data_IF_624046836751
#
_entry.id   IF_624046836751
#
_cell.length_a   1.000
_cell.length_b   1.000
_cell.length_c   1.000
_cell.angle_alpha   90.00
_cell.angle_beta   90.00
_cell.angle_gamma   90.00
#
_symmetry.space_group_name_H-M   'P 1'
#
loop_
_entity.id
_entity.type
_entity.pdbx_description
1 polymer ?
#
# COMPACT_ATOMS: atom_id res chain seq x y z
N UNK A 1 1.28 -3.80 16.05
CA UNK A 1 2.30 -3.82 14.40
C UNK A 1 0.87 -2.86 14.03
N UNK A 2 0.30 -2.23 13.57
CA UNK A 2 -0.19 -1.55 12.61
C UNK A 2 0.82 -1.55 11.05
N UNK A 3 -0.25 -1.90 9.94
CA UNK A 3 0.05 -2.21 8.87
C UNK A 3 0.07 -1.05 8.42
N UNK A 4 0.98 -0.14 7.99
CA UNK A 4 0.84 1.02 7.42
C UNK A 4 0.01 0.86 6.36
N UNK A 5 -1.40 0.96 6.06
CA UNK A 5 -2.18 1.37 4.66
C UNK A 5 -1.84 2.26 3.39
N UNK A 6 -1.09 1.73 2.56
CA UNK A 6 -0.36 2.56 1.54
C UNK A 6 -1.52 3.65 1.01
N UNK A 7 -1.60 4.61 2.00
CA UNK A 7 -2.05 5.77 1.41
C UNK A 7 -1.19 6.60 0.66
N UNK A 8 -0.68 6.32 -0.31
CA UNK A 8 0.02 6.96 -1.83
C UNK A 8 -0.79 6.54 -2.83
N UNK A 9 -2.43 7.38 -2.77
CA UNK A 9 -3.44 7.26 -4.03
C UNK A 9 -2.84 8.66 -4.40
N UNK A 10 -1.63 9.24 -5.56
CA UNK A 10 -2.03 10.33 -6.37
C UNK A 10 -2.61 11.32 -6.39
N UNK A 11 -1.68 12.36 -5.84
CA UNK A 11 -2.64 13.50 -5.88
C UNK A 11 -1.80 14.51 -6.93
N UNK A 12 -2.58 14.48 -8.36
CA UNK A 12 -2.40 15.48 -9.10
C UNK A 12 -2.90 17.24 -8.62
N UNK A 13 -1.75 18.01 -8.84
CA UNK A 13 -2.32 19.21 -8.32
C UNK A 13 -3.51 19.73 -8.64
N UNK A 14 -4.10 19.22 -9.74
CA UNK A 14 -5.78 19.04 -10.15
C UNK A 14 -6.83 18.72 -9.36
N UNK A 15 -6.70 17.92 -8.10
CA UNK A 15 -7.56 16.86 -7.64
C UNK A 15 -8.43 15.71 -8.51
N UNK A 16 -7.32 15.28 -9.40
CA UNK A 16 -7.52 14.24 -9.80
C UNK A 16 -6.68 13.14 -10.53
N UNK A 17 -7.57 11.70 -10.39
CA UNK A 17 -6.50 10.62 -10.50
C UNK A 17 -6.78 9.81 -11.72
N UNK A 18 -5.59 9.13 -12.56
CA UNK A 18 -5.55 8.52 -13.91
C UNK A 18 -5.27 7.27 -13.56
N UNK A 19 -6.33 6.50 -14.63
CA UNK A 19 -6.06 5.12 -14.46
C UNK A 19 -6.03 4.83 -15.76
N UNK A 20 -5.11 3.58 -16.49
CA UNK A 20 -5.12 3.33 -17.94
C UNK A 20 -5.38 1.85 -17.20
N UNK A 21 -6.29 0.88 -17.92
CA UNK A 21 -6.06 -0.73 -17.75
C UNK A 21 -6.67 -1.36 -19.53
N UNK A 22 -6.19 -1.96 -19.94
CA UNK A 22 -6.34 -2.98 -21.02
C UNK A 22 -7.63 -4.13 -20.48
N UNK A 23 -8.44 -4.07 -20.85
CA UNK A 23 -9.92 -5.06 -20.83
C UNK A 23 -10.27 -5.48 -22.08
N UNK A 24 -10.99 -6.60 -21.68
CA UNK A 24 -11.98 -7.72 -22.93
C UNK A 24 -13.34 -6.91 -23.20
N UNK A 25 -13.79 -6.36 -24.01
CA UNK A 25 -15.29 -5.86 -24.06
C UNK A 25 -16.00 -6.69 -25.08
N UNK A 26 -16.90 -7.33 -25.16
CA UNK A 26 -17.53 -8.44 -25.63
C UNK A 26 -16.93 -9.23 -26.60
N UNK A 27 -15.62 -9.19 -25.70
CA UNK A 27 -14.89 -10.53 -26.69
C UNK A 27 -13.73 -9.67 -27.37
N UNK A 28 -13.46 -8.79 -26.97
CA UNK A 28 -12.66 -7.87 -28.45
C UNK A 28 -11.47 -6.92 -27.06
N UNK A 29 -9.89 -7.54 -27.47
CA UNK A 29 -9.38 -6.46 -26.48
C UNK A 29 -9.61 -4.91 -26.87
N UNK A 30 -9.77 -4.22 -25.47
CA UNK A 30 -9.58 -2.47 -25.61
C UNK A 30 -8.84 -1.87 -24.35
N UNK A 31 -8.50 -0.64 -24.89
CA UNK A 31 -7.86 0.24 -24.03
C UNK A 31 -8.91 0.84 -22.85
N UNK A 32 -8.72 1.37 -21.81
CA UNK A 32 -9.77 1.88 -20.92
C UNK A 32 -8.66 3.59 -20.36
N UNK A 33 -9.20 4.84 -20.48
CA UNK A 33 -8.37 5.69 -19.41
C UNK A 33 -9.66 6.01 -18.95
N UNK A 34 -9.74 5.89 -17.36
CA UNK A 34 -10.25 6.57 -16.52
C UNK A 34 -9.62 7.76 -15.40
N UNK A 35 -10.94 8.87 -15.63
CA UNK A 35 -10.07 10.26 -15.31
C UNK A 35 -10.84 10.63 -14.04
N UNK A 36 -10.61 10.43 -13.03
CA UNK A 36 -11.63 10.04 -11.33
C UNK A 36 -11.40 11.60 -10.96
N UNK A 37 -12.47 12.54 -11.39
CA UNK A 37 -12.03 13.61 -10.64
C UNK A 37 -12.31 13.16 -8.52
N UNK A 38 -11.90 13.50 -8.05
CA UNK A 38 -12.17 13.09 -6.28
C UNK A 38 -12.75 14.60 -6.11
N UNK A 39 -12.99 15.55 -6.12
CA UNK A 39 -13.40 16.53 -5.49
C UNK A 39 -15.19 16.29 -6.33
N UNK A 40 -15.34 15.79 -7.51
CA UNK A 40 -16.78 15.92 -7.94
C UNK A 40 -17.09 14.18 -8.13
N UNK A 41 -16.49 13.39 -7.09
CA UNK A 41 -16.61 12.04 -7.92
C UNK A 41 -17.02 11.48 -8.73
N UNK A 42 -15.94 11.83 -9.93
CA UNK A 42 -16.76 11.95 -11.09
C UNK A 42 -15.74 11.11 -11.77
N UNK A 43 -16.14 10.06 -13.01
CA UNK A 43 -15.27 9.31 -13.56
C UNK A 43 -15.58 10.09 -15.16
N UNK A 44 -14.60 10.09 -15.75
CA UNK A 44 -14.46 10.62 -17.22
C UNK A 44 -13.47 9.24 -17.79
N UNK A 45 -14.39 8.65 -18.42
CA UNK A 45 -14.30 7.77 -19.20
C UNK A 45 -13.58 7.42 -20.80
N UNK A 46 -12.74 7.51 -21.00
CA UNK A 46 -12.01 6.72 -22.25
C UNK A 46 -11.53 5.59 -23.02
N UNK A 47 -12.32 4.93 -24.00
CA UNK A 47 -12.38 3.44 -24.39
C UNK A 47 -12.21 3.62 -25.58
N UNK A 48 -10.98 3.02 -26.28
CA UNK A 48 -10.19 2.27 -27.77
C UNK A 48 -9.64 1.07 -27.94
N UNK A 49 -10.69 0.68 -29.11
CA UNK A 49 -9.51 -0.38 -29.66
C UNK A 49 -9.00 -0.38 -30.76
N UNK A 50 -8.34 1.27 -30.82
CA UNK A 50 -7.27 1.63 -31.44
C UNK A 50 -7.83 2.07 -32.99
N UNK A 51 -9.34 1.91 -33.42
CA UNK A 51 -9.81 1.71 -34.57
C UNK A 51 -10.87 3.09 -34.04
N UNK A 52 -11.40 3.07 -32.97
CA UNK A 52 -12.92 3.80 -33.06
C UNK A 52 -12.36 4.19 -31.12
N UNK A 53 -13.15 5.12 -31.02
CA UNK A 53 -12.36 6.04 -29.66
C UNK A 53 -13.96 5.97 -29.25
N UNK A 54 -14.39 6.09 -27.76
CA UNK A 54 -15.32 6.40 -27.08
C UNK A 54 -14.97 7.25 -25.96
N UNK A 55 -16.22 8.06 -25.25
CA UNK A 55 -15.77 8.87 -24.19
C UNK A 55 -17.31 8.79 -23.56
N UNK A 56 -17.17 9.01 -22.33
CA UNK A 56 -18.09 9.16 -21.36
C UNK A 56 -18.06 9.52 -20.32
N UNK A 57 -19.22 9.83 -19.32
CA UNK A 57 -18.55 10.06 -17.81
C UNK A 57 -20.21 9.26 -17.03
N UNK A 58 -19.23 8.81 -15.44
CA UNK A 58 -19.93 8.77 -14.72
C UNK A 58 -20.39 9.55 -13.67
N UNK A 59 -21.52 9.70 -13.27
CA UNK A 59 -21.91 10.76 -12.56
C UNK A 59 -22.23 9.96 -10.79
N UNK A 60 -21.55 10.60 -9.78
CA UNK A 60 -22.16 10.42 -8.19
C UNK A 60 -23.73 9.75 -8.36
N UNK A 61 -24.35 10.57 -8.87
CA UNK A 61 -25.76 10.67 -9.11
C UNK A 61 -26.35 9.12 -10.02
N UNK A 62 -25.72 9.22 -11.07
CA UNK A 62 -25.98 7.92 -11.59
C UNK A 62 -26.08 6.62 -11.20
N UNK A 63 -24.66 6.93 -10.20
CA UNK A 63 -24.45 5.42 -9.50
C UNK A 63 -25.88 5.31 -8.10
N UNK A 64 -26.21 6.77 -7.50
CA UNK A 64 -27.23 6.90 -6.48
C UNK A 64 -28.37 5.95 -6.85
N UNK A 65 -28.71 6.46 -7.86
CA UNK A 65 -29.88 6.42 -8.80
C UNK A 65 -30.44 4.78 -8.83
N UNK A 66 -29.07 4.04 -9.39
CA UNK A 66 -28.90 2.80 -9.81
C UNK A 66 -28.83 1.80 -8.11
N UNK A 67 -27.90 2.54 -7.55
CA UNK A 67 -28.31 1.30 -5.72
C UNK A 67 -29.98 1.66 -5.59
N UNK A 68 -30.46 2.63 -5.83
CA UNK A 68 -31.80 2.28 -5.26
C UNK A 68 -32.75 1.55 -5.99
N UNK A 69 -32.30 1.53 -7.20
CA UNK A 69 -32.69 0.55 -8.39
C UNK A 69 -32.51 -0.88 -7.89
N UNK A 70 -31.26 -0.95 -7.64
CA UNK A 70 -30.26 -2.35 -7.45
C UNK A 70 -30.36 -3.27 -6.19
N UNK A 71 -31.33 -2.77 -5.07
CA UNK A 71 -31.51 -3.29 -3.84
C UNK A 71 -29.65 -3.22 -3.16
N UNK A 72 -29.26 -2.27 -3.30
CA UNK A 72 -27.38 -2.14 -2.71
C UNK A 72 -27.48 -1.14 -2.29
N UNK A 73 -26.45 -0.89 -1.24
CA UNK A 73 -26.04 0.46 -0.86
C UNK A 73 -25.50 1.33 -2.10
N UNK A 74 -25.45 2.61 -1.86
CA UNK A 74 -24.77 3.72 -2.43
C UNK A 74 -23.62 3.32 -2.48
N UNK A 75 -23.28 2.95 -0.90
CA UNK A 75 -21.39 2.83 -1.08
C UNK A 75 -20.67 1.64 -1.46
N UNK A 76 -21.49 0.53 -1.38
CA UNK A 76 -21.53 -0.46 -2.18
C UNK A 76 -21.28 -0.92 -3.43
N UNK A 77 -22.34 0.38 -4.26
CA UNK A 77 -22.47 0.45 -5.61
C UNK A 77 -21.38 1.34 -6.12
N UNK A 78 -21.13 2.65 -5.10
CA UNK A 78 -19.60 3.10 -5.78
C UNK A 78 -17.92 2.52 -5.43
N UNK A 79 -18.06 1.27 -4.42
CA UNK A 79 -17.02 0.35 -4.67
C UNK A 79 -16.78 -0.10 -5.59
N UNK A 80 -17.58 -1.11 -5.67
CA UNK A 80 -18.09 -1.84 -7.11
C UNK A 80 -17.71 -1.29 -8.24
N UNK A 81 -18.20 0.13 -8.58
CA UNK A 81 -17.92 1.24 -9.94
C UNK A 81 -16.42 1.53 -9.80
N UNK A 82 -16.04 2.21 -8.68
CA UNK A 82 -14.44 2.51 -8.48
C UNK A 82 -13.67 1.04 -9.32
N UNK A 83 -13.60 -0.23 -8.55
CA UNK A 83 -13.31 -1.40 -8.63
C UNK A 83 -13.19 -1.78 -10.39
N UNK A 84 -14.15 -1.51 -11.01
CA UNK A 84 -14.32 -2.09 -12.02
C UNK A 84 -13.82 -0.72 -12.83
N UNK A 85 -13.48 0.12 -12.93
CA UNK A 85 -13.46 1.32 -13.66
C UNK A 85 -11.96 1.68 -12.97
N UNK A 86 -11.38 1.51 -12.55
CA UNK A 86 -9.89 1.55 -12.16
C UNK A 86 -8.92 0.47 -12.18
N UNK A 87 -9.46 -0.84 -12.14
CA UNK A 87 -8.93 -2.15 -12.21
C UNK A 87 -8.16 -2.28 -10.85
N UNK A 88 -8.71 -1.23 -10.04
CA UNK A 88 -8.40 -1.33 -8.27
C UNK A 88 -9.26 -2.49 -7.62
N UNK A 89 -8.41 -3.62 -7.66
CA UNK A 89 -9.27 -4.72 -7.17
C UNK A 89 -8.45 -5.59 -6.22
N UNK A 90 -9.20 -4.67 -4.86
CA UNK A 90 -8.57 -5.40 -3.77
C UNK A 90 -9.24 -6.32 -3.27
N UNK A 91 -10.58 -6.96 -3.68
CA UNK A 91 -11.04 -7.91 -3.32
C UNK A 91 -11.57 -9.31 -4.61
N UNK A 92 -10.16 -9.15 -5.40
CA UNK A 92 -10.22 -9.95 -6.44
C UNK A 92 -11.79 -10.05 -7.14
N UNK A 93 -12.76 -9.19 -7.55
CA UNK A 93 -13.61 -8.94 -7.78
C UNK A 93 -13.57 -9.42 -9.51
N UNK A 94 -13.96 -9.76 -10.35
CA UNK A 94 -14.29 -10.58 -11.64
C UNK A 94 -15.19 -9.68 -12.35
N UNK A 95 -14.79 -8.63 -13.27
CA UNK A 95 -15.75 -8.05 -14.15
C UNK A 95 -16.11 -8.12 -15.57
N UNK A 96 -17.25 -7.82 -16.51
CA UNK A 96 -17.47 -8.70 -17.46
C UNK A 96 -17.74 -7.06 -18.43
N UNK A 97 -17.21 -6.96 -19.03
CA UNK A 97 -17.81 -5.51 -19.91
C UNK A 97 -18.28 -6.15 -21.52
N UNK A 98 -19.41 -5.10 -21.56
CA UNK A 98 -19.94 -4.94 -22.76
C UNK A 98 -20.38 -3.71 -23.27
N UNK A 99 -20.69 -3.73 -24.46
CA UNK A 99 -20.53 -2.51 -25.66
C UNK A 99 -21.50 -2.85 -26.21
N UNK A 100 -22.88 -2.10 -26.00
CA UNK A 100 -23.97 -2.31 -27.58
C UNK A 100 -24.02 -0.92 -28.30
N UNK A 101 -24.81 -1.12 -29.13
CA UNK A 101 -24.86 0.19 -29.57
C UNK A 101 -26.35 0.55 -29.50
N UNK A 102 -26.30 2.12 -29.51
CA UNK A 102 -27.91 2.40 -28.90
C UNK A 102 -28.61 2.64 -30.64
N UNK A 103 -29.75 2.68 -30.51
CA UNK A 103 -30.56 3.23 -31.67
C UNK A 103 -30.32 4.20 -32.39
N UNK A 104 -29.40 5.43 -31.91
CA UNK A 104 -29.14 6.78 -32.05
C UNK A 104 -27.64 6.55 -33.51
N UNK A 105 -27.32 4.81 -33.16
CA UNK A 105 -26.18 4.40 -34.34
C UNK A 105 -24.84 5.20 -33.82
N UNK A 106 -24.84 6.62 -33.12
CA UNK A 106 -24.42 7.65 -32.68
C UNK A 106 -23.06 7.19 -31.25
N UNK A 107 -24.03 6.49 -30.05
CA UNK A 107 -23.89 6.21 -28.58
C UNK A 107 -23.57 4.88 -28.77
N UNK A 108 -22.53 4.27 -27.80
CA UNK A 108 -22.34 2.98 -27.53
C UNK A 108 -22.82 2.78 -25.94
N UNK A 109 -23.34 1.60 -25.52
CA UNK A 109 -24.06 1.79 -24.30
C UNK A 109 -22.73 1.04 -23.86
N UNK A 110 -21.96 1.35 -22.73
CA UNK A 110 -21.11 0.50 -22.14
C UNK A 110 -21.53 0.16 -20.32
N UNK A 111 -21.40 -1.28 -20.39
CA UNK A 111 -21.91 -1.62 -18.60
C UNK A 111 -20.67 -2.56 -19.05
N UNK A 112 -20.38 -2.82 -17.08
CA UNK A 112 -19.59 -3.33 -16.61
C UNK A 112 -20.55 -4.04 -16.06
N UNK A 113 -20.28 -5.57 -15.37
CA UNK A 113 -21.10 -6.60 -14.98
C UNK A 113 -20.20 -7.42 -13.86
N UNK A 114 -20.02 -7.39 -12.40
CA UNK A 114 -19.41 -8.34 -11.82
C UNK A 114 -20.06 -9.68 -11.99
N UNK A 115 -19.11 -10.75 -12.52
CA UNK A 115 -19.24 -12.16 -12.16
C UNK A 115 -19.54 -12.33 -10.80
N UNK A 116 -20.74 -13.42 -10.81
CA UNK A 116 -20.97 -13.82 -9.61
C UNK A 116 -20.41 -15.68 -9.81
N UNK A 117 -20.45 -16.11 -8.64
CA UNK A 117 -20.52 -17.63 -8.47
C UNK A 117 -21.50 -18.20 -9.50
N UNK A 118 -21.11 -19.58 -10.06
CA UNK A 118 -21.90 -20.17 -10.66
C UNK A 118 -21.86 -19.78 -12.54
N UNK A 119 -21.55 -18.54 -12.76
CA UNK A 119 -21.55 -17.88 -14.03
C UNK A 119 -22.67 -16.98 -14.28
N UNK A 120 -23.32 -16.51 -13.63
CA UNK A 120 -24.08 -15.83 -12.96
C UNK A 120 -23.24 -14.39 -13.34
N UNK A 121 -23.57 -13.27 -13.72
CA UNK A 121 -23.50 -11.73 -13.53
C UNK A 121 -24.41 -10.87 -13.70
N UNK A 122 -24.28 -9.68 -12.51
CA UNK A 122 -24.96 -8.69 -11.78
C UNK A 122 -24.38 -7.86 -12.75
N UNK A 123 -25.22 -7.19 -12.98
CA UNK A 123 -24.78 -4.95 -13.89
C UNK A 123 -24.66 -4.26 -12.45
N UNK A 124 -23.84 -3.94 -12.98
CA UNK A 124 -22.95 -2.83 -11.24
C UNK A 124 -23.34 -1.54 -12.40
N UNK A 125 -22.78 -1.29 -13.31
CA UNK A 125 -22.93 0.16 -14.12
C UNK A 125 -23.26 0.18 -15.30
N UNK A 126 -23.52 0.90 -15.84
CA UNK A 126 -23.58 1.70 -17.55
C UNK A 126 -23.31 2.83 -17.68
N UNK A 127 -22.83 3.22 -19.09
CA UNK A 127 -22.96 4.94 -19.56
C UNK A 127 -22.96 5.03 -21.09
N UNK A 128 -23.46 5.88 -21.02
CA UNK A 128 -23.28 6.87 -22.99
C UNK A 128 -22.69 6.75 -23.06
N UNK A 129 -21.42 6.21 -24.28
CA UNK A 129 -20.16 6.46 -24.60
C UNK A 129 -20.34 7.15 -26.11
N UNK A 130 -19.89 8.23 -26.53
CA UNK A 130 -20.12 9.01 -27.68
C UNK A 130 -18.80 8.90 -28.39
N UNK A 131 -18.96 8.32 -29.66
CA UNK A 131 -17.93 7.99 -30.66
C UNK A 131 -17.21 9.69 -30.67
N UNK A 132 -15.98 9.55 -30.64
CA UNK A 132 -14.73 10.77 -30.43
C UNK A 132 -13.62 10.25 -31.64
N UNK A 133 -13.04 11.47 -31.99
CA UNK A 133 -11.89 11.13 -33.05
C UNK A 133 -10.54 10.16 -32.13
N UNK A 134 -10.21 9.11 -33.11
CA UNK A 134 -9.43 8.03 -32.44
C UNK A 134 -8.00 8.17 -32.15
N UNK A 135 -7.33 9.25 -32.89
CA UNK A 135 -5.99 9.61 -32.29
C UNK A 135 -6.28 10.42 -31.67
N UNK A 136 -6.95 11.58 -31.00
CA UNK A 136 -6.86 12.22 -29.95
C UNK A 136 -7.33 11.27 -28.80
N UNK A 137 -7.98 9.97 -28.99
CA UNK A 137 -7.96 9.04 -27.67
C UNK A 137 -7.05 8.62 -27.52
N UNK A 138 -6.18 8.00 -28.57
CA UNK A 138 -5.34 7.50 -28.49
C UNK A 138 -4.09 8.27 -27.67
N UNK A 139 -3.99 9.48 -28.30
CA UNK A 139 -2.51 10.40 -27.91
C UNK A 139 -3.08 10.95 -25.80
N UNK A 140 -4.36 10.40 -26.10
CA UNK A 140 -4.83 10.72 -24.57
C UNK A 140 -3.98 9.61 -23.59
N UNK A 141 -4.27 8.19 -23.83
CA UNK A 141 -4.42 7.31 -23.43
C UNK A 141 -2.50 7.45 -23.12
N UNK A 142 -2.03 7.68 -24.02
CA UNK A 142 -0.52 7.44 -23.86
C UNK A 142 0.36 8.55 -23.54
N UNK A 143 -0.23 9.53 -23.30
CA UNK A 143 -0.08 11.05 -22.39
C UNK A 143 0.03 10.05 -21.14
N UNK A 144 -1.40 9.67 -20.69
CA UNK A 144 -2.00 9.05 -19.29
C UNK A 144 -1.07 8.20 -18.75
N UNK A 145 -0.83 7.42 -19.66
CA UNK A 145 0.48 6.26 -19.20
C UNK A 145 1.53 7.17 -19.37
N UNK A 146 2.44 7.48 -20.02
CA UNK A 146 3.55 8.38 -19.81
C UNK A 146 3.37 8.83 -18.82
N UNK A 147 2.42 9.89 -18.06
CA UNK A 147 2.38 10.63 -16.55
C UNK A 147 2.21 9.33 -15.54
N UNK A 148 1.49 9.00 -16.18
CA UNK A 148 1.79 7.26 -14.75
C UNK A 148 3.15 7.28 -14.55
N UNK A 149 3.53 6.71 -15.64
CA UNK A 149 5.00 5.94 -15.22
C UNK A 149 5.75 6.69 -14.79
N UNK A 150 6.14 7.78 -15.70
CA UNK A 150 6.58 8.96 -14.34
C UNK A 150 7.12 9.37 -13.13
N UNK A 151 5.53 9.18 -12.86
CA UNK A 151 5.26 9.53 -11.37
C UNK A 151 5.57 8.25 -10.61
N UNK A 152 5.09 6.91 -11.26
CA UNK A 152 5.60 5.82 -10.33
C UNK A 152 6.85 5.55 -10.22
N UNK A 153 7.91 6.19 -11.86
CA UNK A 153 9.24 6.17 -11.16
C UNK A 153 9.77 7.21 -10.00
N UNK A 154 9.16 8.23 -10.04
CA UNK A 154 9.53 9.04 -9.04
C UNK A 154 9.28 8.22 -7.38
N UNK A 155 7.99 8.09 -7.69
CA UNK A 155 7.80 7.34 -6.32
C UNK A 155 8.63 5.75 -5.91
N UNK A 156 9.15 4.97 -7.01
CA UNK A 156 10.37 4.34 -6.37
C UNK A 156 11.65 4.95 -6.05
N UNK A 157 11.47 5.94 -6.75
CA UNK A 157 13.07 6.50 -6.50
C UNK A 157 12.97 7.01 -5.22
N UNK A 158 12.08 7.75 -4.73
CA UNK A 158 11.70 8.28 -3.40
C UNK A 158 11.83 7.25 -2.18
N UNK A 159 11.07 5.41 -2.57
CA UNK A 159 11.07 4.58 -1.57
C UNK A 159 12.62 4.31 -1.55
N UNK A 160 12.99 4.08 -2.58
CA UNK A 160 14.30 3.19 -2.65
C UNK A 160 15.05 3.81 -1.51
N UNK A 161 15.35 5.58 -1.83
CA UNK A 161 16.52 6.36 -0.66
C UNK A 161 15.92 6.67 0.39
N UNK A 162 14.66 5.94 0.46
CA UNK A 162 14.03 5.76 1.94
C UNK A 162 14.25 4.53 2.63
N UNK A 163 14.88 3.64 1.69
CA UNK A 163 14.71 2.17 2.34
C UNK A 163 16.88 2.42 2.63
N UNK A 164 16.94 2.84 1.92
CA UNK A 164 19.06 3.12 2.12
C UNK A 164 19.03 3.76 3.15
N UNK A 165 18.58 4.84 3.58
CA UNK A 165 18.40 5.77 4.56
C UNK A 165 18.31 4.69 6.16
N UNK A 166 17.09 3.83 5.89
CA UNK A 166 16.84 3.04 7.19
C UNK A 166 17.60 2.09 7.20
N UNK A 167 18.11 1.44 5.89
CA UNK A 167 19.34 0.24 6.29
C UNK A 167 20.65 0.81 6.90
N UNK A 168 21.07 2.40 6.74
CA UNK A 168 22.21 2.54 7.66
C UNK A 168 21.56 3.52 8.92
N UNK A 169 20.50 3.74 9.50
CA UNK A 169 20.35 3.75 10.17
C UNK A 169 19.85 2.48 10.95
N UNK A 170 19.29 1.36 10.99
CA UNK A 170 19.87 0.19 11.11
C UNK A 170 21.02 -0.61 11.58
N UNK A 171 22.07 -0.33 10.86
CA UNK A 171 23.45 -1.13 10.96
C UNK A 171 24.16 -0.08 11.87
N UNK A 172 23.89 1.59 12.10
CA UNK A 172 23.79 2.38 13.20
C UNK A 172 23.93 1.85 14.78
N UNK A 173 22.50 1.96 14.85
CA UNK A 173 22.15 1.07 15.67
C UNK A 173 22.53 -0.30 16.47
N UNK A 174 22.66 -1.11 15.47
CA UNK A 174 23.20 -2.19 15.33
C UNK A 174 24.78 -2.26 16.12
N UNK A 175 25.52 -1.49 15.70
CA UNK A 175 27.00 -1.05 16.17
C UNK A 175 26.72 -0.18 17.80
N UNK A 176 26.19 0.19 17.72
CA UNK A 176 25.60 1.16 18.68
C UNK A 176 25.19 -0.01 20.05
N UNK A 177 24.06 -0.92 19.95
CA UNK A 177 23.76 -1.95 20.75
C UNK A 177 24.61 -2.56 21.13
N UNK A 178 25.85 -3.32 20.05
CA UNK A 178 27.16 -4.28 19.97
C UNK A 178 27.96 -3.67 21.36
N UNK A 179 27.96 -2.41 21.13
CA UNK A 179 29.02 -1.52 22.04
C UNK A 179 28.37 -1.39 23.67
N UNK A 180 27.02 -0.79 23.07
CA UNK A 180 26.72 -1.05 24.80
C UNK A 180 26.76 -2.38 25.51
N UNK A 181 26.19 -3.48 24.87
CA UNK A 181 26.11 -4.95 25.47
C UNK A 181 27.61 -5.05 26.06
N UNK A 182 28.94 -4.98 25.34
CA UNK A 182 30.22 -5.07 25.31
C UNK A 182 30.28 -4.45 26.60
N UNK A 183 29.96 -2.93 27.00
CA UNK A 183 30.33 -2.30 28.35
C UNK A 183 29.54 -2.54 29.31
N UNK A 184 28.50 -3.15 29.08
CA UNK A 184 27.30 -4.23 30.09
C UNK A 184 28.25 -5.05 30.64
N UNK A 185 28.75 -5.88 29.37
CA UNK A 185 29.58 -7.10 30.18
C UNK A 185 30.79 -6.95 31.04
N UNK A 186 31.56 -5.81 30.00
CA UNK A 186 32.32 -5.17 31.29
C UNK A 186 32.54 -4.65 32.63
N UNK A 187 31.32 -4.17 32.80
CA UNK A 187 30.58 -3.17 34.01
C UNK A 187 30.39 -4.64 34.95
N UNK A 188 29.72 -5.74 34.87
CA UNK A 188 29.13 -7.31 35.34
C UNK A 188 30.31 -7.95 35.11
N UNK A 189 31.68 -7.95 34.60
CA UNK A 189 32.77 -8.12 35.03
C UNK A 189 33.04 -7.85 36.20
N UNK A 190 33.38 -6.51 36.27
CA UNK A 190 34.13 -5.76 37.23
C UNK A 190 33.23 -5.56 38.95
N UNK A 191 32.12 -5.88 38.63
CA UNK A 191 31.18 -5.72 39.70
C UNK A 191 31.46 -6.65 40.24
N UNK A 192 31.35 -8.51 39.37
CA UNK A 192 31.67 -9.54 40.48
C UNK A 192 33.15 -9.76 40.75
N UNK A 193 34.08 -9.31 39.79
CA UNK A 193 35.31 -9.59 40.79
C UNK A 193 35.29 -8.72 41.98
N UNK A 194 34.60 -7.45 42.47
CA UNK A 194 34.53 -6.58 43.11
C UNK A 194 33.79 -7.32 44.55
N UNK A 195 32.59 -8.10 44.10
CA UNK A 195 32.23 -8.69 45.08
C UNK A 195 32.50 -9.87 45.46
N UNK A 196 33.25 -10.67 44.67
CA UNK A 196 34.00 -11.75 44.86
C UNK A 196 35.52 -11.33 46.36
N UNK A 197 36.16 -10.05 45.58
CA UNK A 197 36.92 -9.74 46.65
C UNK A 197 36.22 -9.24 47.82
N UNK A 198 35.07 -8.72 48.09
CA UNK A 198 34.35 -8.48 49.39
C UNK A 198 34.03 -10.00 49.95
N UNK A 199 33.75 -11.02 49.24
CA UNK A 199 33.43 -12.23 49.90
C UNK A 199 34.73 -13.16 50.54
N UNK A 200 35.42 -12.92 49.72
CA UNK A 200 36.95 -13.50 50.44
C UNK A 200 37.39 -12.85 51.49
N UNK A 201 37.54 -11.55 51.79
CA UNK A 201 38.12 -10.60 52.67
C UNK A 201 36.81 -10.78 54.12
N UNK A 202 35.33 -11.18 54.08
CA UNK A 202 34.54 -11.76 54.79
C UNK A 202 34.70 -13.29 54.99
N UNK A 203 35.04 -14.13 54.15
CA UNK A 203 34.83 -15.44 54.40
C UNK A 203 37.09 -15.74 54.98
N UNK A 204 37.53 -15.29 55.39
CA UNK A 204 38.40 -14.58 56.08
C UNK A 204 38.25 -15.08 57.83
N UNK A 205 38.43 -16.44 57.84
CA UNK A 205 37.67 -16.39 59.38
C UNK A 205 38.61 -16.38 60.19
N UNK A 206 39.04 -15.41 61.12
CA UNK A 206 39.39 -15.41 62.44
C UNK A 206 40.30 -16.87 63.11
N UNK A 207 41.48 -16.35 61.53
CA UNK A 207 42.69 -17.41 61.76
C UNK A 207 43.72 -17.03 63.06
N UNK A 208 43.51 -15.76 63.19
CA UNK A 208 44.71 -15.12 63.90
C UNK A 208 44.75 -14.62 65.43
N UNK A 209 43.52 -15.38 66.21
CA UNK A 209 43.21 -15.26 67.39
C UNK A 209 43.35 -16.48 68.24
N UNK A 210 44.10 -17.06 68.18
CA UNK A 210 45.32 -18.46 68.69
C UNK A 210 46.75 -18.45 68.73
N UNK A 211 47.41 -18.15 69.37
CA UNK A 211 49.10 -17.97 70.29
C UNK A 211 49.42 -16.39 70.54
N UNK A 212 48.54 -16.43 72.14
CA UNK A 212 49.78 -16.25 72.48
C UNK A 212 49.06 -16.48 74.29
N UNK A 213 49.73 -17.20 74.91
CA UNK A 213 50.60 -16.73 76.34
C UNK A 213 50.64 -18.58 77.09
N UNK A 214 52.18 -18.24 77.88
CA UNK A 214 52.71 -19.19 78.82
C UNK A 214 54.00 -20.25 78.27
N UNK A 215 55.33 -20.18 78.78
CA UNK A 215 55.49 -19.40 80.17
C UNK A 215 56.83 -18.72 80.36
N UNK A 216 57.41 -17.67 81.28
CA UNK A 216 57.84 -17.25 81.85
C UNK A 216 58.51 -18.09 83.03
N UNK A 217 59.49 -18.67 83.37
CA UNK A 217 59.57 -19.11 84.51
C UNK A 217 61.17 -20.21 84.60
N UNK A 218 62.67 -19.85 85.22
CA UNK A 218 62.87 -18.82 85.98
C UNK A 218 64.39 -19.25 85.64
N UNK A 219 65.43 -18.67 86.86
CA UNK A 219 66.78 -18.40 86.20
C UNK A 219 66.98 -19.29 87.83
N UNK A 220 68.45 -20.56 87.32
CA UNK A 220 69.44 -20.67 88.20
C UNK A 220 70.55 -21.51 87.48
#
# INVERSE_FOLDING_TARGET
>A
MGILEPEDTMYSESGKKEYVQSLKVSGSDHFMLTVLDCDQSTYKLTLTNGTDCFQGTVRPDDIALRAQSGRCTVSELKSLTHNALTSYNENEEDFVYSLSTREDGTTKLFAWKQRLAEGAARVVGETALRRKDYMDGIIQILTATMRIIKHREACLENSRSELERLRAENREALVLLDRSTHMKDQMEQELYSKFVSVLNTKKTPHSGTGRRQRGRGRPC
#
